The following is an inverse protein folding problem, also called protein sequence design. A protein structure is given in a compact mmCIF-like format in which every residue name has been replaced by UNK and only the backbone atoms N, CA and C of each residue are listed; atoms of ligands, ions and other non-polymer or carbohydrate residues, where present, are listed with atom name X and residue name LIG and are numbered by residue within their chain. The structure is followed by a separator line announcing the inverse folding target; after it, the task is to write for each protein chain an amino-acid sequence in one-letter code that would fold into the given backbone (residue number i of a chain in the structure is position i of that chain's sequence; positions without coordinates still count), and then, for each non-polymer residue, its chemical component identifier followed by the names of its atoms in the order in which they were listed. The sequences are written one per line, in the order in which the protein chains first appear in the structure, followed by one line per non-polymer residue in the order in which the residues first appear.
data_IF_694966964822
#
_entry.id   IF_694966964822
#
_cell.length_a   1.000
_cell.length_b   1.000
_cell.length_c   1.000
_cell.angle_alpha   90.00
_cell.angle_beta   90.00
_cell.angle_gamma   90.00
#
_symmetry.space_group_name_H-M   'P 1'
#
loop_
_entity.id
_entity.type
_entity.pdbx_description
1 polymer ?
#
# COMPACT_ATOMS: atom_id res chain seq x y z
N UNK A 1 -3.88 -5.35 1.77
CA UNK A 1 -4.83 -5.88 0.22
C UNK A 1 -5.26 -4.33 0.67
N UNK A 2 -6.16 -4.32 -0.85
CA UNK A 2 -7.41 -3.66 -0.70
C UNK A 2 -8.21 -3.14 0.60
N UNK A 3 -8.86 -2.31 0.92
CA UNK A 3 -10.03 -2.46 1.81
C UNK A 3 -11.29 -3.04 0.90
N UNK A 4 -11.82 -3.99 2.07
CA UNK A 4 -12.81 -5.24 2.19
C UNK A 4 -12.50 -6.41 1.78
N UNK A 5 -11.27 -6.78 1.16
CA UNK A 5 -10.08 -7.45 0.95
C UNK A 5 -9.61 -8.70 1.89
N UNK A 6 -9.91 -9.88 1.88
CA UNK A 6 -9.00 -10.82 2.80
C UNK A 6 -7.60 -10.58 2.89
N UNK A 7 -6.79 -10.36 4.09
CA UNK A 7 -5.36 -10.67 3.69
C UNK A 7 -4.69 -11.59 2.75
N UNK A 8 -4.30 -11.18 2.08
CA UNK A 8 -2.74 -12.31 1.28
C UNK A 8 -1.31 -12.36 2.25
N UNK A 9 -1.75 -13.72 2.99
CA UNK A 9 -0.67 -14.46 3.54
C UNK A 9 0.47 -14.99 2.99
N UNK A 10 1.72 -15.42 3.42
CA UNK A 10 3.19 -15.63 2.62
C UNK A 10 3.15 -15.37 1.37
N UNK A 11 4.72 -15.66 0.94
CA UNK A 11 5.29 -15.53 -0.14
C UNK A 11 4.18 -15.32 -1.38
N UNK A 12 4.05 -16.80 -1.46
CA UNK A 12 3.69 -17.49 -2.85
C UNK A 12 2.20 -16.75 -3.26
N UNK A 13 1.16 -16.52 -2.23
CA UNK A 13 0.21 -16.24 -2.61
C UNK A 13 0.24 -14.15 -2.21
N UNK A 14 1.15 -13.94 -2.07
CA UNK A 14 1.75 -12.24 -2.57
C UNK A 14 2.10 -12.45 -4.05
N UNK A 15 2.94 -13.10 -4.21
CA UNK A 15 3.32 -13.14 -5.35
C UNK A 15 1.89 -12.96 -6.49
N UNK A 16 1.17 -14.51 -6.39
CA UNK A 16 -0.04 -14.26 -7.35
C UNK A 16 -0.76 -12.93 -7.53
N UNK A 17 -0.87 -12.22 -5.92
CA UNK A 17 -2.00 -10.89 -5.84
C UNK A 17 -1.28 -10.05 -6.48
N UNK A 18 -0.03 -10.04 -6.41
CA UNK A 18 1.02 -8.81 -7.17
C UNK A 18 0.51 -8.66 -8.70
N UNK A 19 0.81 -10.20 -9.06
CA UNK A 19 1.10 -10.12 -10.09
C UNK A 19 -0.49 -9.60 -11.01
N UNK A 20 -1.20 -9.99 -10.62
CA UNK A 20 -2.77 -9.90 -10.78
C UNK A 20 -3.17 -8.36 -10.55
N UNK A 21 -2.64 -7.78 -10.02
CA UNK A 21 -2.54 -5.94 -10.06
C UNK A 21 -1.91 -5.65 -11.03
N UNK A 22 -0.29 -6.12 -10.93
CA UNK A 22 -0.11 -5.15 -12.14
C UNK A 22 -0.08 -5.50 -13.21
N UNK A 23 -1.38 -6.77 -13.75
CA UNK A 23 -1.25 -6.90 -14.75
C UNK A 23 -3.00 -6.47 -15.31
N UNK A 24 -3.65 -5.52 -14.38
CA UNK A 24 -4.50 -4.83 -14.19
C UNK A 24 -4.52 -3.23 -14.41
N UNK A 25 -3.51 -2.69 -13.46
CA UNK A 25 -3.11 -1.63 -13.44
C UNK A 25 -1.56 -0.76 -13.46
N UNK A 26 -1.88 0.10 -14.15
CA UNK A 26 -0.14 0.55 -13.51
C UNK A 26 -0.27 1.69 -12.54
N UNK A 27 0.83 1.84 -11.79
CA UNK A 27 1.14 2.75 -10.51
C UNK A 27 1.98 4.04 -10.95
N UNK A 28 1.83 5.33 -10.86
CA UNK A 28 2.92 5.98 -11.21
C UNK A 28 2.88 7.02 -9.55
N UNK A 29 3.11 6.66 -8.93
CA UNK A 29 3.47 7.23 -7.66
C UNK A 29 4.77 7.74 -6.55
N UNK A 30 4.73 8.72 -6.16
CA UNK A 30 5.63 8.95 -5.18
C UNK A 30 5.46 8.46 -3.77
N UNK A 31 6.39 8.26 -3.04
CA UNK A 31 6.22 7.71 -1.25
C UNK A 31 7.18 8.77 -0.87
N UNK A 32 5.98 9.01 0.33
CA UNK A 32 7.18 10.01 1.84
C UNK A 32 6.82 9.22 2.63
N UNK A 33 7.86 9.41 3.43
CA UNK A 33 8.59 8.46 4.51
C UNK A 33 8.16 9.86 5.69
N UNK A 34 6.87 9.03 6.31
CA UNK A 34 6.25 10.10 7.89
C UNK A 34 7.65 10.07 8.77
N UNK A 35 7.30 8.91 9.15
CA UNK A 35 8.44 8.43 10.39
C UNK A 35 8.82 6.51 10.07
N UNK A 36 9.70 6.70 11.01
CA UNK A 36 10.83 5.51 10.91
C UNK A 36 10.75 5.09 12.62
N UNK A 37 10.63 3.97 12.94
CA UNK A 37 10.91 3.96 14.48
C UNK A 37 11.13 2.64 15.24
N UNK A 38 12.05 2.31 15.87
CA UNK A 38 12.59 1.32 16.17
C UNK A 38 12.07 0.48 17.36
N UNK A 39 11.19 -0.36 17.49
CA UNK A 39 10.17 -0.54 19.07
C UNK A 39 11.10 -2.07 19.27
N UNK A 40 12.22 -2.10 18.72
CA UNK A 40 13.22 -3.37 19.59
C UNK A 40 14.31 -3.96 18.66
N UNK A 41 15.42 -4.23 18.90
CA UNK A 41 16.97 -4.79 18.14
C UNK A 41 16.18 -5.26 16.73
N UNK A 42 15.15 -5.85 16.81
CA UNK A 42 14.71 -6.63 15.49
C UNK A 42 13.28 -6.21 14.78
N UNK A 43 12.73 -5.26 15.11
CA UNK A 43 11.58 -5.00 14.95
C UNK A 43 11.40 -3.33 15.01
N UNK A 44 10.87 -2.99 13.87
CA UNK A 44 10.59 -1.44 13.46
C UNK A 44 9.27 -1.79 12.70
N UNK A 45 8.49 -0.23 13.05
CA UNK A 45 7.51 0.09 12.01
C UNK A 45 7.94 1.45 11.17
N UNK A 46 7.37 1.53 9.86
CA UNK A 46 7.49 3.00 9.03
C UNK A 46 6.01 3.47 8.47
N UNK A 47 5.70 4.40 8.67
CA UNK A 47 4.48 5.28 7.98
C UNK A 47 5.01 5.93 6.88
N UNK A 48 4.23 5.70 5.67
CA UNK A 48 4.57 6.60 4.77
C UNK A 48 3.14 7.04 4.07
N UNK A 49 3.11 8.13 3.07
CA UNK A 49 2.12 8.19 2.17
C UNK A 49 2.41 8.19 0.59
N UNK A 50 1.50 7.39 -0.45
CA UNK A 50 1.62 7.47 -1.55
C UNK A 50 1.05 8.39 -2.74
N UNK A 51 0.85 9.14 -3.29
CA UNK A 51 0.62 10.24 -3.87
C UNK A 51 1.01 9.91 -5.48
N UNK A 52 0.25 10.00 -6.54
CA UNK A 52 0.03 9.96 -8.09
C UNK A 52 -1.16 9.64 -8.86
N UNK A 53 -0.86 8.40 -9.64
CA UNK A 53 -1.79 8.29 -10.46
C UNK A 53 -2.31 6.54 -10.73
N UNK A 54 -3.28 5.99 -10.54
CA UNK A 54 -3.56 4.84 -11.33
C UNK A 54 -4.25 5.03 -12.19
N UNK A 55 -3.68 4.12 -13.18
CA UNK A 55 -4.13 3.75 -14.60
C UNK A 55 -4.72 2.34 -14.75
N UNK A 56 -5.86 2.23 -15.15
CA UNK A 56 -6.30 0.72 -15.49
C UNK A 56 -6.15 0.64 -17.12
N UNK A 57 -5.35 -0.34 -16.91
CA UNK A 57 -4.64 -1.20 -18.46
C UNK A 57 -5.40 -0.69 -19.58
N UNK A 58 -6.36 -1.86 -19.31
CA UNK A 58 -7.59 -2.50 -20.54
C UNK A 58 -8.34 -1.42 -20.58
N UNK A 59 -8.36 0.19 -19.86
CA UNK A 59 -9.57 1.18 -20.44
C UNK A 59 -8.86 2.15 -20.75
N UNK A 60 -7.70 2.31 -20.24
CA UNK A 60 -6.33 3.39 -20.62
C UNK A 60 -6.89 4.72 -19.31
N UNK A 61 -7.81 4.16 -18.48
CA UNK A 61 -8.77 5.69 -17.90
C UNK A 61 -7.43 5.89 -17.03
N UNK A 62 -7.24 6.78 -16.59
CA UNK A 62 -6.32 7.13 -15.01
C UNK A 62 -7.47 7.67 -14.16
N UNK A 63 -7.12 7.70 -12.94
CA UNK A 63 -7.37 8.00 -11.01
C UNK A 63 -6.28 8.31 -10.80
N UNK A 64 -6.46 9.99 -10.04
CA UNK A 64 -5.72 9.91 -8.69
C UNK A 64 -5.48 9.02 -7.48
N UNK A 65 -4.52 8.69 -7.28
CA UNK A 65 -3.76 8.05 -6.39
C UNK A 65 -3.11 8.52 -5.20
N UNK A 66 -3.92 8.43 -3.77
CA UNK A 66 -3.67 9.23 -2.80
C UNK A 66 -3.44 7.80 -1.43
N UNK A 67 -2.91 7.25 -0.69
CA UNK A 67 -3.16 6.34 0.29
C UNK A 67 -2.02 6.60 1.34
N UNK A 68 -2.07 6.39 2.89
CA UNK A 68 -1.26 6.41 3.83
C UNK A 68 -0.96 4.79 4.01
N UNK A 69 0.23 4.53 4.42
CA UNK A 69 0.96 3.10 4.80
C UNK A 69 1.23 3.25 6.12
N UNK A 70 1.25 1.23 6.51
CA UNK A 70 1.92 0.95 7.25
C UNK A 70 2.81 -0.17 7.44
N UNK A 71 4.07 -0.25 7.18
CA UNK A 71 4.92 -1.20 7.42
C UNK A 71 5.36 -1.60 8.82
N UNK A 72 5.25 -2.87 8.60
CA UNK A 72 5.91 -3.45 10.23
C UNK A 72 7.17 -4.53 9.95
N UNK A 73 8.38 -3.64 9.90
CA UNK A 73 9.37 -4.47 9.75
C UNK A 73 10.36 -5.36 11.09
N UNK A 74 10.67 -6.22 10.20
CA UNK A 74 11.52 -7.72 11.13
C UNK A 74 13.09 -7.95 10.44
N UNK A 75 13.71 -8.00 11.52
CA UNK A 75 15.01 -7.91 11.37
C UNK A 75 14.88 -9.70 11.06
N UNK A 76 15.25 -10.21 9.56
CA UNK A 76 16.19 -11.52 9.37
C UNK A 76 17.20 -11.69 9.09
N UNK A 77 18.60 -12.25 9.44
CA UNK A 77 19.17 -12.42 8.79
C UNK A 77 20.49 -12.11 8.50
N UNK A 78 20.21 -10.35 9.82
CA UNK A 78 21.04 -9.24 9.75
C UNK A 78 20.29 -8.18 8.87
N UNK A 79 19.15 -8.66 8.08
CA UNK A 79 18.57 -7.93 6.86
C UNK A 79 16.95 -7.15 7.38
N UNK A 80 16.74 -6.36 7.01
CA UNK A 80 15.21 -5.76 7.48
C UNK A 80 14.62 -6.45 6.49
N UNK A 81 13.21 -6.42 7.02
CA UNK A 81 11.91 -7.31 5.59
C UNK A 81 11.17 -6.94 6.48
N UNK A 82 9.56 -6.60 5.29
CA UNK A 82 8.51 -6.21 5.46
C UNK A 82 7.76 -7.52 6.19
N UNK A 83 7.78 -7.19 7.40
CA UNK A 83 6.99 -8.84 8.01
C UNK A 83 5.04 -8.36 8.04
N UNK A 84 4.80 -7.40 8.13
CA UNK A 84 3.43 -6.88 7.71
C UNK A 84 3.18 -5.76 6.92
N UNK A 85 2.27 -5.41 6.28
CA UNK A 85 1.43 -4.29 5.11
C UNK A 85 0.35 -4.06 5.07
N UNK A 86 0.12 -2.44 5.67
CA UNK A 86 -1.61 -2.15 5.67
C UNK A 86 -1.52 -1.02 5.14
N UNK A 87 -2.65 -0.16 4.25
CA UNK A 87 -2.77 0.83 3.71
C UNK A 87 -3.90 1.06 3.91
N UNK A 88 -4.55 2.57 3.46
CA UNK A 88 -5.87 3.09 3.95
C UNK A 88 -5.84 4.16 2.76
N UNK A 89 -6.86 4.53 2.08
CA UNK A 89 -7.13 5.58 1.46
C UNK A 89 -7.02 6.81 1.81
N UNK A 90 -6.29 7.89 1.44
CA UNK A 90 -6.63 9.27 1.87
C UNK A 90 -7.45 9.88 1.31
N UNK A 91 -8.10 9.71 -0.06
CA UNK A 91 -9.09 10.24 -0.99
C UNK A 91 -9.98 10.37 -0.05
N UNK A 92 -10.67 11.56 -0.50
CA UNK A 92 -12.15 12.29 0.00
C UNK A 92 -13.02 11.40 0.14
N UNK A 93 -13.92 10.98 0.99
CA UNK A 93 -15.21 10.19 1.00
C UNK A 93 -15.89 11.01 0.12
N UNK A 94 -16.23 10.45 -0.85
CA UNK A 94 -17.80 10.74 -1.62
C UNK A 94 -18.77 9.46 -1.62
N UNK A 95 -19.83 10.16 -0.77
CA UNK A 95 -21.19 9.39 -0.69
C UNK A 95 -22.27 10.28 -1.31
N UNK A 96 -23.38 9.38 -1.80
CA UNK A 96 -24.14 9.93 -2.52
C UNK A 96 -23.88 11.34 -3.60
N UNK A 97 -22.45 11.32 -4.27
CA UNK A 97 -21.85 12.64 -4.57
C UNK A 97 -21.76 13.32 -4.18
N UNK A 98 -21.67 13.39 -2.54
CA UNK A 98 -21.38 14.33 -1.49
C UNK A 98 -19.83 14.76 -1.24
N UNK A 99 -19.02 15.44 -1.53
CA UNK A 99 -17.47 15.19 -0.84
C UNK A 99 -17.86 15.65 0.94
N UNK A 100 -17.41 14.60 1.56
CA UNK A 100 -17.41 14.52 3.34
C UNK A 100 -15.91 14.94 3.23
N UNK A 101 -15.78 15.69 4.67
CA UNK A 101 -14.95 16.14 5.19
C UNK A 101 -14.35 15.31 5.92
#
# INVERSE_FOLDING_TARGET
MPPHFSASAGTQALIKTYERIFNSIQLTITFDIDEIVLMSPDWAFARTTAEGTKTMLQTQTSEPHSNQELFIMKKEDGSWKIARYAFSTMKPLVQDGIRRS
#
